data_IF_679268269620
#
_entry.id   IF_679268269620
#
_cell.length_a   1.000
_cell.length_b   1.000
_cell.length_c   1.000
_cell.angle_alpha   90.00
_cell.angle_beta   90.00
_cell.angle_gamma   90.00
#
_symmetry.space_group_name_H-M   'P 1'
#
loop_
_entity.id
_entity.type
_entity.pdbx_description
1 polymer ?
#
# COMPACT_ATOMS: atom_id res chain seq x y z
N UNK A 1 -30.50 -20.70 -9.40
CA UNK A 1 -29.86 -20.36 -8.50
C UNK A 1 -28.80 -19.59 -9.08
N UNK A 2 -29.02 -18.42 -9.45
CA UNK A 2 -27.76 -17.56 -9.88
C UNK A 2 -26.93 -17.57 -8.63
N UNK A 3 -25.74 -18.25 -9.31
CA UNK A 3 -24.19 -17.96 -8.52
C UNK A 3 -24.48 -16.33 -8.64
N UNK A 4 -24.06 -15.18 -7.50
CA UNK A 4 -23.73 -14.43 -7.08
C UNK A 4 -22.57 -14.46 -6.81
N UNK A 5 -21.49 -14.08 -7.95
CA UNK A 5 -20.01 -14.16 -7.81
C UNK A 5 -19.63 -13.10 -7.37
N UNK A 6 -19.08 -13.29 -6.12
CA UNK A 6 -18.52 -12.22 -4.85
C UNK A 6 -16.93 -11.77 -6.05
N UNK A 7 -17.05 -10.50 -5.52
CA UNK A 7 -15.87 -10.04 -6.33
C UNK A 7 -14.64 -9.02 -4.89
N UNK A 8 -13.50 -9.54 -4.74
CA UNK A 8 -12.88 -8.63 -4.16
C UNK A 8 -11.93 -7.85 -4.96
N UNK A 9 -11.44 -6.58 -3.96
CA UNK A 9 -10.37 -5.70 -4.88
C UNK A 9 -9.08 -5.41 -3.95
N UNK A 10 -8.20 -5.50 -4.85
CA UNK A 10 -6.11 -5.10 -3.96
C UNK A 10 -6.10 -3.98 -4.80
N UNK A 11 -5.42 -2.99 -3.57
CA UNK A 11 -4.58 -1.80 -3.97
C UNK A 11 -3.08 -1.86 -2.85
N UNK A 12 -2.46 -1.51 -3.49
CA UNK A 12 -1.04 -1.08 -2.78
C UNK A 12 -0.85 0.67 -2.07
N UNK A 13 0.27 0.68 -1.01
CA UNK A 13 0.78 2.01 -0.62
C UNK A 13 2.07 1.73 -0.59
N UNK A 14 3.03 2.65 -0.76
CA UNK A 14 3.95 2.71 -0.57
C UNK A 14 5.37 2.48 -1.55
N UNK A 15 4.90 2.29 -2.95
CA UNK A 15 6.09 1.58 -3.74
C UNK A 15 7.30 2.26 -4.31
N UNK A 16 6.68 3.78 -4.31
CA UNK A 16 7.95 5.23 -4.89
C UNK A 16 8.80 5.13 -3.55
N UNK A 17 8.38 5.20 -2.20
CA UNK A 17 9.09 5.73 -1.33
C UNK A 17 10.33 4.98 -0.88
N UNK A 18 11.95 5.87 -0.54
CA UNK A 18 12.75 4.90 -0.03
C UNK A 18 12.64 4.64 1.48
N UNK A 19 11.78 4.96 2.55
CA UNK A 19 11.88 4.54 3.55
C UNK A 19 10.47 4.07 4.20
N UNK A 20 10.36 2.78 4.75
CA UNK A 20 8.92 2.58 5.39
C UNK A 20 8.63 1.30 4.75
N UNK A 21 7.27 0.17 5.00
CA UNK A 21 6.92 -1.21 4.36
C UNK A 21 6.62 -0.21 3.31
N UNK A 22 5.75 -1.56 2.65
CA UNK A 22 4.49 -1.43 1.26
C UNK A 22 3.89 -2.06 2.27
N UNK A 23 2.09 -1.32 1.96
CA UNK A 23 0.85 -1.92 2.52
C UNK A 23 0.26 -2.15 1.26
N UNK A 24 0.03 -3.64 1.46
CA UNK A 24 -1.28 -3.95 0.62
C UNK A 24 -2.80 -4.52 1.04
N UNK A 25 -3.39 -3.97 0.29
CA UNK A 25 -4.98 -4.11 0.86
C UNK A 25 -5.96 -4.93 0.03
N UNK A 26 -6.40 -5.72 0.37
CA UNK A 26 -7.66 -6.34 -0.31
C UNK A 26 -8.88 -5.97 0.51
N UNK A 27 -9.97 -5.83 -0.24
CA UNK A 27 -11.60 -6.03 0.13
C UNK A 27 -13.24 -6.25 -0.57
N UNK A 28 -13.63 -6.97 0.15
CA UNK A 28 -14.76 -7.62 -0.97
C UNK A 28 -16.21 -6.89 0.55
N UNK A 29 -16.99 -6.40 -0.55
CA UNK A 29 -18.30 -5.87 -0.15
C UNK A 29 -18.98 -6.72 -0.43
N UNK A 30 -20.52 -6.73 -0.13
CA UNK A 30 -22.15 -6.93 -0.52
C UNK A 30 -22.22 -6.45 -1.57
N UNK A 31 -22.63 -7.38 -2.61
CA UNK A 31 -23.05 -7.20 -3.67
C UNK A 31 -24.14 -5.97 -4.01
N UNK A 32 -23.55 -4.55 -4.44
CA UNK A 32 -24.61 -3.44 -4.89
C UNK A 32 -24.09 -2.74 -3.78
N UNK A 33 -23.28 -2.26 -2.36
CA UNK A 33 -22.58 -1.79 -1.99
C UNK A 33 -22.23 -0.61 -2.60
N UNK A 34 -23.00 0.72 -1.99
CA UNK A 34 -22.41 1.95 -2.50
C UNK A 34 -21.67 2.91 -1.41
N UNK A 35 -20.70 3.67 -1.96
CA UNK A 35 -20.73 4.77 -0.81
C UNK A 35 -20.15 6.10 -1.47
N UNK A 36 -20.91 7.07 -2.01
CA UNK A 36 -20.11 8.31 -2.56
C UNK A 36 -19.04 8.80 -2.39
N UNK A 37 -18.98 8.71 -0.50
CA UNK A 37 -17.77 9.55 0.22
C UNK A 37 -16.14 8.41 -0.33
N UNK A 38 -15.84 7.18 -0.91
CA UNK A 38 -15.44 6.18 -1.15
C UNK A 38 -14.77 6.89 -2.48
N UNK A 39 -13.65 7.58 -2.72
CA UNK A 39 -13.37 8.08 -3.69
C UNK A 39 -11.73 7.85 -3.72
N UNK A 40 -11.25 8.27 -4.95
CA UNK A 40 -9.08 8.12 -5.37
C UNK A 40 -8.87 8.90 -3.87
N UNK A 41 -7.87 7.81 -2.94
CA UNK A 41 -7.45 8.25 -1.36
C UNK A 41 -6.25 9.17 -1.84
N UNK A 42 -5.64 10.00 -2.99
CA UNK A 42 -4.84 10.89 -2.95
C UNK A 42 -5.95 12.09 -3.18
N UNK A 43 -6.76 12.09 -3.18
CA UNK A 43 -8.17 13.61 -3.16
C UNK A 43 -8.63 13.50 -1.89
N UNK A 44 -8.47 12.89 -1.11
CA UNK A 44 -9.47 12.91 0.19
C UNK A 44 -8.14 13.44 1.00
N UNK A 45 -8.49 13.93 2.08
CA UNK A 45 -7.49 14.89 3.27
C UNK A 45 -7.84 13.56 4.18
N UNK A 46 -6.45 13.36 4.89
CA UNK A 46 -6.06 12.30 5.84
C UNK A 46 -7.48 12.18 6.96
N UNK A 47 -8.23 13.34 8.00
CA UNK A 47 -9.02 13.30 8.28
C UNK A 47 -10.05 12.09 7.98
N UNK A 48 -10.58 12.86 6.35
CA UNK A 48 -11.40 11.75 5.75
C UNK A 48 -10.98 10.29 5.60
N UNK A 49 -9.78 9.95 5.13
CA UNK A 49 -9.26 8.68 4.86
C UNK A 49 -9.45 7.87 6.19
N UNK A 50 -9.26 8.41 7.27
CA UNK A 50 -9.49 8.08 8.66
C UNK A 50 -10.83 7.87 8.96
N UNK A 51 -11.75 8.86 8.42
CA UNK A 51 -13.52 8.14 8.71
C UNK A 51 -13.38 7.02 8.13
N UNK A 52 -12.98 7.47 6.21
CA UNK A 52 -13.64 6.19 5.50
C UNK A 52 -12.76 4.81 6.27
N UNK A 53 -11.42 4.74 6.65
CA UNK A 53 -11.08 3.16 7.69
C UNK A 53 -11.71 2.49 7.99
N UNK A 54 -12.54 3.08 9.14
CA UNK A 54 -13.45 2.69 10.08
C UNK A 54 -14.81 2.41 9.41
N UNK A 55 -15.40 3.29 8.51
CA UNK A 55 -16.57 2.92 7.77
C UNK A 55 -16.09 1.23 6.74
N UNK A 56 -15.18 1.56 5.94
CA UNK A 56 -14.82 0.72 5.12
C UNK A 56 -14.71 -0.93 5.91
N UNK A 57 -14.15 -0.75 7.08
CA UNK A 57 -13.68 -1.98 7.73
C UNK A 57 -14.69 -2.54 8.85
N UNK A 58 -15.94 -1.92 9.08
CA UNK A 58 -17.07 -2.10 9.24
C UNK A 58 -18.21 -2.72 8.32
N UNK A 59 -18.17 -2.60 6.93
CA UNK A 59 -18.93 -2.54 5.89
C UNK A 59 -18.52 -3.62 5.15
N UNK A 60 -17.15 -3.67 5.25
CA UNK A 60 -16.95 -4.82 4.12
C UNK A 60 -16.59 -6.56 4.78
N UNK A 61 -17.98 -7.29 3.97
CA UNK A 61 -17.72 -8.88 4.41
C UNK A 61 -15.88 -9.48 4.35
N UNK A 62 -15.48 -8.97 3.84
CA UNK A 62 -13.82 -9.12 4.23
C UNK A 62 -13.28 -8.73 4.00
N UNK A 63 -11.93 -8.25 4.63
CA UNK A 63 -10.90 -7.57 4.39
C UNK A 63 -9.41 -8.15 4.95
N UNK A 64 -7.92 -7.95 4.16
CA UNK A 64 -7.50 -8.34 4.73
C UNK A 64 -5.80 -6.98 4.23
N UNK A 65 -5.33 -6.95 5.52
CA UNK A 65 -3.73 -5.50 5.22
C UNK A 65 -2.69 -6.17 5.28
N UNK A 66 -2.19 -6.36 4.56
CA UNK A 66 -0.44 -6.86 4.51
C UNK A 66 0.84 -5.91 4.56
N UNK A 67 1.53 -5.86 5.99
CA UNK A 67 2.44 -4.93 6.18
C UNK A 67 3.70 -5.93 5.58
N UNK A 68 4.70 -5.10 4.93
CA UNK A 68 5.52 -5.68 4.57
C UNK A 68 6.78 -5.11 4.81
N UNK A 69 7.68 -5.42 5.31
CA UNK A 69 9.34 -4.76 5.64
C UNK A 69 9.84 -4.69 4.62
N UNK A 70 10.44 -3.75 4.54
CA UNK A 70 11.80 -3.00 3.68
C UNK A 70 13.19 -4.07 3.39
N UNK A 71 13.15 -4.94 3.91
CA UNK A 71 13.96 -6.19 4.09
C UNK A 71 13.55 -7.27 3.37
N UNK A 72 12.20 -6.93 2.75
CA UNK A 72 12.04 -8.07 2.00
C UNK A 72 12.06 -7.46 0.79
N UNK A 73 11.46 -5.74 0.57
CA UNK A 73 11.48 -5.23 -0.52
C UNK A 73 13.60 -5.49 -1.35
N UNK A 74 13.98 -4.76 -0.50
CA UNK A 74 15.38 -4.67 -0.96
C UNK A 74 16.01 -6.43 -1.29
N UNK A 75 15.63 -7.52 -0.90
CA UNK A 75 16.02 -8.94 -1.21
C UNK A 75 15.08 -9.27 -2.69
N UNK A 76 13.83 -8.52 -2.85
CA UNK A 76 12.53 -9.14 -3.89
C UNK A 76 12.83 -8.44 -5.19
N UNK A 77 13.03 -7.33 -4.65
CA UNK A 77 12.31 -6.05 -5.52
C UNK A 77 11.01 -5.65 -5.42
N UNK A 78 10.48 -3.89 -5.74
CA UNK A 78 9.33 -3.68 -5.09
C UNK A 78 8.59 -4.42 -5.87
N UNK A 79 7.96 -4.80 -7.43
CA UNK A 79 7.35 -5.29 -8.32
C UNK A 79 7.21 -6.58 -7.86
N UNK A 80 8.01 -7.66 -7.72
CA UNK A 80 7.67 -8.62 -7.18
C UNK A 80 7.24 -8.89 -6.10
N UNK A 81 7.38 -8.22 -5.05
CA UNK A 81 7.24 -8.21 -3.55
C UNK A 81 5.71 -7.39 -3.60
N UNK A 82 5.41 -6.49 -4.21
CA UNK A 82 3.92 -6.62 -4.26
C UNK A 82 3.56 -7.61 -5.38
N UNK A 83 3.84 -7.55 -6.64
CA UNK A 83 2.94 -8.79 -7.11
C UNK A 83 2.51 -10.10 -5.83
N UNK A 84 3.59 -10.26 -5.16
CA UNK A 84 3.49 -11.90 -3.83
C UNK A 84 2.50 -11.51 -3.24
N UNK A 85 2.60 -10.48 -2.73
CA UNK A 85 1.76 -10.05 -1.62
C UNK A 85 0.40 -9.81 -2.13
N UNK A 86 0.21 -9.14 -3.20
CA UNK A 86 -1.13 -9.00 -3.79
C UNK A 86 -1.98 -10.58 -4.57
N UNK A 87 -1.07 -11.16 -4.51
CA UNK A 87 -1.25 -13.02 -4.89
C UNK A 87 -1.60 -13.33 -3.14
N UNK A 88 -1.07 -13.44 -2.37
CA UNK A 88 -1.49 -14.02 -1.31
C UNK A 88 -3.04 -13.49 -0.53
N UNK A 89 -3.25 -11.69 -0.42
CA UNK A 89 -4.15 -11.47 -0.66
C UNK A 89 -5.09 -12.13 -1.06
N UNK A 90 -5.39 -12.30 -2.27
CA UNK A 90 -6.13 -12.79 -3.80
C UNK A 90 -6.53 -14.53 -3.34
N UNK A 91 -5.67 -15.20 -2.88
CA UNK A 91 -5.56 -16.49 -2.55
C UNK A 91 -6.77 -16.54 -1.62
N UNK A 92 -6.56 -16.03 0.23
CA UNK A 92 -7.08 -15.77 1.03
C UNK A 92 -8.74 -15.19 0.97
N UNK A 93 -8.78 -14.63 -0.10
CA UNK A 93 -10.43 -13.97 -0.37
C UNK A 93 -10.98 -14.31 -0.57
N UNK A 94 -12.15 -14.40 0.08
CA UNK A 94 -13.19 -15.85 -0.30
C UNK A 94 -14.11 -15.32 -0.92
N UNK A 95 -13.85 -15.17 -2.34
CA UNK A 95 -14.22 -14.96 -3.75
C UNK A 95 -13.84 -15.14 -5.03
N UNK A 96 -15.12 -15.34 -5.85
CA UNK A 96 -14.69 -15.86 -7.22
C UNK A 96 -13.89 -14.97 -8.57
N UNK A 97 -13.83 -13.80 -8.34
CA UNK A 97 -13.20 -12.62 -9.37
C UNK A 97 -12.56 -11.85 -8.09
N UNK A 98 -11.55 -11.15 -8.68
CA UNK A 98 -10.43 -10.55 -8.02
C UNK A 98 -10.01 -9.79 -8.67
N UNK A 99 -10.16 -8.31 -8.68
CA UNK A 99 -9.69 -7.05 -9.32
C UNK A 99 -8.52 -6.38 -8.61
N UNK A 100 -7.34 -5.92 -9.35
CA UNK A 100 -6.34 -5.48 -8.81
C UNK A 100 -6.10 -4.20 -9.20
N UNK A 101 -4.97 -3.08 -9.13
CA UNK A 101 -5.01 -1.98 -9.36
C UNK A 101 -3.44 -1.89 -10.29
N UNK A 102 -3.62 -2.10 -11.83
CA UNK A 102 -2.41 -2.05 -12.40
C UNK A 102 -1.23 -2.97 -12.36
N UNK A 103 -1.86 -4.58 -11.82
CA UNK A 103 -1.13 -5.66 -11.20
C UNK A 103 -0.95 -6.53 -11.55
N UNK A 104 -0.87 -7.53 -12.85
CA UNK A 104 -1.57 -8.74 -12.99
C UNK A 104 -0.87 -9.69 -11.85
N UNK A 105 -1.90 -10.95 -12.28
CA UNK A 105 -1.78 -11.80 -11.22
C UNK A 105 -1.76 -12.99 -11.88
N UNK A 106 -0.97 -13.38 -12.61
CA UNK A 106 -0.66 -14.51 -13.27
C UNK A 106 -0.94 -16.12 -13.22
N UNK A 107 -0.30 -16.37 -11.42
CA UNK A 107 -0.39 -17.62 -11.01
C UNK A 107 -1.71 -17.70 -9.74
N UNK A 108 -2.65 -16.43 -10.23
CA UNK A 108 -4.54 -16.78 -9.28
C UNK A 108 -4.89 -17.71 -10.12
N UNK A 109 -5.92 -18.72 -9.41
CA UNK A 109 -6.20 -20.27 -9.90
C UNK A 109 -7.62 -19.33 -9.62
N UNK A 110 -8.27 -18.13 -9.75
CA UNK A 110 -9.87 -17.31 -9.59
C UNK A 110 -9.10 -16.74 -11.06
N UNK A 111 -10.81 -16.16 -11.58
CA UNK A 111 -10.80 -15.02 -12.09
C UNK A 111 -10.07 -13.74 -11.78
N UNK A 112 -9.53 -13.29 -12.43
CA UNK A 112 -8.98 -11.95 -12.31
C UNK A 112 -8.74 -10.86 -13.04
N UNK A 113 -8.77 -9.77 -13.08
CA UNK A 113 -8.74 -8.48 -14.18
C UNK A 113 -7.63 -7.45 -13.42
N UNK A 114 -6.77 -7.21 -13.71
CA UNK A 114 -6.07 -5.91 -13.76
C UNK A 114 -7.00 -4.60 -14.01
N UNK A 115 -7.03 -3.76 -13.24
CA UNK A 115 -7.57 -2.38 -13.51
C UNK A 115 -7.02 -1.17 -13.70
N UNK A 116 -6.20 -0.85 -15.07
CA UNK A 116 -5.58 0.39 -14.63
C UNK A 116 -6.18 2.16 -13.89
N UNK A 117 -5.57 2.71 -13.37
CA UNK A 117 -6.42 3.43 -12.41
C UNK A 117 -7.24 3.04 -12.21
N UNK A 118 -7.26 1.81 -11.53
CA UNK A 118 -8.71 1.31 -10.88
C UNK A 118 -9.17 1.84 -9.52
N UNK A 119 -8.49 2.19 -8.41
CA UNK A 119 -8.74 3.48 -7.66
C UNK A 119 -9.67 4.70 -7.83
N UNK A 120 -10.09 5.14 -9.47
CA UNK A 120 -10.28 5.87 -9.86
C UNK A 120 -11.86 5.18 -10.40
N UNK A 121 -11.93 3.92 -11.08
CA UNK A 121 -13.26 3.57 -11.52
C UNK A 121 -13.75 2.25 -10.63
N UNK A 122 -13.41 1.89 -9.97
CA UNK A 122 -14.04 0.78 -9.06
C UNK A 122 -13.92 1.48 -7.59
N UNK A 123 -15.16 1.22 -7.21
CA UNK A 123 -15.20 1.64 -5.69
C UNK A 123 -14.58 0.80 -4.43
N UNK A 124 -14.27 -0.70 -4.71
CA UNK A 124 -13.58 -1.51 -3.67
C UNK A 124 -12.53 -1.29 -4.18
N UNK A 125 -11.95 -1.11 -5.16
CA UNK A 125 -10.68 -1.11 -5.62
C UNK A 125 -9.74 0.83 -4.71
N UNK A 126 -11.19 1.68 -4.80
CA UNK A 126 -11.01 2.96 -4.24
C UNK A 126 -10.64 2.74 -2.28
N UNK A 127 -11.45 1.63 -2.01
CA UNK A 127 -11.80 1.04 -0.85
C UNK A 127 -10.17 0.85 -0.31
N UNK A 128 -9.82 -0.42 -1.26
CA UNK A 128 -8.36 -1.18 -0.80
C UNK A 128 -7.35 -0.07 -0.83
N UNK A 129 -7.23 0.79 -1.70
CA UNK A 129 -6.61 2.03 -1.42
C UNK A 129 -6.68 3.01 0.00
N UNK A 130 -7.39 3.05 0.48
CA UNK A 130 -7.54 3.60 1.61
C UNK A 130 -7.58 3.00 2.60
N UNK A 131 -7.68 1.78 2.72
CA UNK A 131 -6.89 0.96 3.69
C UNK A 131 -5.34 0.58 3.48
N UNK A 132 -5.01 0.76 2.79
CA UNK A 132 -3.32 0.74 2.21
C UNK A 132 -3.02 1.76 2.61
N UNK A 133 -3.55 2.52 2.32
CA UNK A 133 -2.90 4.24 2.32
C UNK A 133 -3.05 4.80 3.98
N UNK A 134 -4.10 4.72 4.50
CA UNK A 134 -3.96 5.07 6.17
C UNK A 134 -3.34 3.96 6.80
N UNK A 135 -3.03 2.44 6.55
CA UNK A 135 -2.29 1.59 7.38
C UNK A 135 -1.08 2.00 7.38
N UNK A 136 -0.25 2.75 6.32
CA UNK A 136 1.22 3.33 5.95
C UNK A 136 1.30 4.44 6.60
N UNK A 137 0.49 5.40 6.50
CA UNK A 137 0.44 6.59 6.91
C UNK A 137 0.65 6.42 8.50
N UNK A 138 -0.21 5.70 9.51
CA UNK A 138 -0.29 5.48 10.51
C UNK A 138 1.12 4.53 10.93
N UNK A 139 1.79 4.11 9.83
CA UNK A 139 3.33 3.29 10.71
C UNK A 139 4.39 4.25 10.41
N UNK A 140 4.33 5.47 9.44
CA UNK A 140 4.68 6.43 8.97
C UNK A 140 5.27 7.26 10.11
N UNK A 141 4.07 7.74 10.54
CA UNK A 141 3.77 8.90 11.93
C UNK A 141 4.63 8.13 13.32
N UNK A 142 4.19 6.84 13.14
CA UNK A 142 5.44 5.84 14.33
C UNK A 142 6.31 6.27 14.58
N UNK A 143 6.90 5.68 12.95
CA UNK A 143 8.84 6.43 12.51
C UNK A 143 9.09 7.37 12.89
N UNK A 144 7.85 8.53 12.51
CA UNK A 144 8.52 10.01 12.85
C UNK A 144 8.31 10.35 14.54
N UNK A 145 7.99 9.47 15.59
CA UNK A 145 7.84 9.69 16.85
C UNK A 145 9.18 9.31 17.24
N UNK A 146 10.02 7.94 16.61
CA UNK A 146 10.93 7.34 16.83
C UNK A 146 12.46 8.14 16.15
N UNK A 147 11.95 8.98 15.25
CA UNK A 147 12.99 9.44 14.59
C UNK A 147 13.32 10.65 13.89
N UNK A 148 12.60 11.69 14.87
CA UNK A 148 12.23 12.79 14.58
C UNK A 148 12.58 13.92 13.79
N UNK A 149 14.04 13.84 13.12
CA UNK A 149 14.98 14.01 12.90
C UNK A 149 14.95 14.23 11.26
N UNK A 150 13.98 12.77 10.67
CA UNK A 150 13.89 12.43 9.53
C UNK A 150 12.49 13.17 8.91
N UNK A 151 11.59 13.40 9.45
CA UNK A 151 10.13 14.21 9.06
C UNK A 151 9.03 13.02 8.19
N UNK A 152 9.44 11.07 8.71
CA UNK A 152 8.35 10.69 8.24
C UNK A 152 7.32 11.02 8.02
N UNK A 153 6.48 11.65 9.36
CA UNK A 153 4.93 12.22 9.15
C UNK A 153 4.77 13.39 8.10
N UNK A 154 5.59 13.48 7.57
CA UNK A 154 5.61 15.10 6.20
C UNK A 154 5.71 14.38 5.13
N UNK A 155 6.90 13.66 4.58
CA UNK A 155 6.83 13.02 3.29
C UNK A 155 6.36 11.76 3.41
N UNK A 156 5.97 11.30 4.36
CA UNK A 156 5.77 9.51 4.28
C UNK A 156 7.14 8.75 3.85
N UNK A 157 8.19 8.87 3.57
CA UNK A 157 9.37 8.03 3.32
C UNK A 157 9.67 8.47 1.79
N UNK A 158 8.84 9.53 0.57
CA UNK A 158 9.58 9.93 -0.24
C UNK A 158 11.22 10.65 -0.10
N UNK A 159 11.51 10.03 -1.19
CA UNK A 159 13.04 10.93 -1.20
C UNK A 159 12.68 12.86 -1.56
N UNK A 160 12.24 13.33 -0.64
CA UNK A 160 12.25 15.13 -1.04
C UNK A 160 13.41 15.08 -0.37
N UNK A 161 13.66 16.56 -0.88
CA UNK A 161 14.64 17.49 -0.54
C UNK A 161 15.06 17.41 1.02
N UNK A 162 13.64 17.49 1.99
CA UNK A 162 14.31 17.27 3.34
C UNK A 162 15.08 16.19 3.91
N UNK A 163 13.95 15.06 3.41
CA UNK A 163 14.39 13.62 3.28
C UNK A 163 15.84 13.29 3.47
N UNK A 164 16.29 13.57 1.95
CA UNK A 164 17.63 13.38 1.14
C UNK A 164 18.65 14.35 2.46
N UNK A 165 18.39 15.39 2.80
CA UNK A 165 18.71 16.31 3.69
C UNK A 165 19.43 15.59 4.89
N UNK A 166 18.24 14.87 5.41
CA UNK A 166 18.48 14.12 6.54
C UNK A 166 19.09 12.97 6.54
N UNK A 167 19.11 11.97 5.94
CA UNK A 167 20.19 11.21 5.07
C UNK A 167 21.65 11.40 5.35
N UNK A 168 21.79 12.69 4.61
CA UNK A 168 23.07 13.14 4.42
C UNK A 168 23.25 13.71 5.65
N UNK A 169 22.88 13.84 6.80
CA UNK A 169 23.38 14.53 7.98
C UNK A 169 23.02 13.41 9.21
N UNK A 170 22.22 12.29 9.01
CA UNK A 170 21.59 11.58 10.33
C UNK A 170 22.23 9.96 9.43
N UNK A 171 22.40 10.18 8.69
CA UNK A 171 22.70 8.11 7.94
C UNK A 171 21.56 7.67 7.49
N UNK A 172 22.15 6.31 7.21
CA UNK A 172 20.46 5.25 6.63
C UNK A 172 20.24 4.87 8.31
N UNK A 173 18.79 4.49 8.29
CA UNK A 173 18.49 3.75 9.50
C UNK A 173 18.16 2.38 8.71
N UNK A 174 17.49 1.47 9.55
CA UNK A 174 17.15 0.22 8.80
C UNK A 174 15.78 0.12 8.40
N UNK A 175 14.80 1.79 8.89
CA UNK A 175 13.70 1.39 8.02
C UNK A 175 13.98 1.74 6.67
N UNK A 176 15.35 2.51 6.18
CA UNK A 176 15.35 2.64 4.41
C UNK A 176 15.85 1.83 3.81
N UNK A 177 15.07 1.25 2.65
CA UNK A 177 15.28 0.54 1.30
C UNK A 177 16.94 0.36 0.51
N UNK A 178 17.84 0.10 1.15
CA UNK A 178 19.04 -0.42 0.55
C UNK A 178 19.21 -0.60 -0.62
N UNK A 179 18.06 -1.45 -1.54
CA UNK A 179 18.23 -1.50 -2.90
C UNK A 179 18.10 -0.15 -3.64
N UNK A 180 17.20 1.32 -3.29
CA UNK A 180 16.60 2.25 -3.96
C UNK A 180 17.52 2.88 -4.03
N UNK A 181 18.06 3.46 -5.32
CA UNK A 181 19.30 4.10 -5.90
C UNK A 181 19.88 5.34 -4.83
N UNK A 182 18.93 6.22 -4.11
CA UNK A 182 19.51 7.60 -3.61
C UNK A 182 19.68 7.05 -2.13
N UNK A 183 19.50 5.63 -1.40
CA UNK A 183 19.82 5.36 -0.11
C UNK A 183 21.08 4.38 -0.54
N UNK A 184 21.16 3.67 -1.89
CA UNK A 184 22.45 3.14 -1.88
C UNK A 184 23.98 4.18 -2.26
N UNK A 185 23.50 4.91 -3.07
CA UNK A 185 24.50 6.03 -2.67
C UNK A 185 25.07 6.58 -1.30
N UNK A 186 24.31 6.81 -0.43
CA UNK A 186 25.08 7.33 1.06
C UNK A 186 25.68 6.48 1.29
N UNK A 187 24.82 4.87 1.19
CA UNK A 187 26.21 3.57 1.67
C UNK A 187 27.12 3.65 1.00
N UNK A 188 27.20 3.79 -0.54
CA UNK A 188 28.53 3.60 -1.13
C UNK A 188 29.89 5.23 -0.91
N UNK A 189 28.84 6.29 -0.20
CA UNK A 189 29.93 7.10 0.14
C UNK A 189 30.46 7.41 1.48
N UNK A 190 29.93 6.26 2.59
CA UNK A 190 30.67 5.99 3.53
C UNK A 190 31.71 5.24 3.69
N UNK A 191 32.16 4.35 2.48
CA UNK A 191 32.80 3.27 2.73
C UNK A 191 34.25 4.09 2.04
N UNK A 192 34.63 5.08 1.95
CA UNK A 192 36.12 5.99 1.37
C UNK A 192 35.60 7.39 2.57
#
# INVERSE_FOLDING_TARGET
MGSTSRCSSIDEAGRGPIAGPLVVAGVCFEKGFTNEMIDDSKKLTEKKREALFSLITNEALWYQILVIEEKIIDKKNIYRTTQEAMLEIAHNAPVDIVLSDAMPLPSLDKEWESVIKGDQKSLSIAAASILAKVTRDRYMKKLDELYPMYGFSKHKGYPTKAHIEALNTYGVLDCHRRSYGPVQKMLEIKLF
#
